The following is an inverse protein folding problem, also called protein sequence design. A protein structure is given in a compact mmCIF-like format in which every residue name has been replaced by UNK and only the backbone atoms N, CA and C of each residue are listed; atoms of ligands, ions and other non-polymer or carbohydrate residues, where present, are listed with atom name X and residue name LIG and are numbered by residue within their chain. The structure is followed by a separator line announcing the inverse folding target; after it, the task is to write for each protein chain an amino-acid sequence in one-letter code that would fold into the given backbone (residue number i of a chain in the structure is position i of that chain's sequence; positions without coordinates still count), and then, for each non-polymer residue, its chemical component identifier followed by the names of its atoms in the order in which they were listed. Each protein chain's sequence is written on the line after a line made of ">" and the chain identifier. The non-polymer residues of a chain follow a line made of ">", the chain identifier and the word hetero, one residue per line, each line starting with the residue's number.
data_IF_146906865200
#
_entry.id   IF_146906865200
#
_cell.length_a   1.000
_cell.length_b   1.000
_cell.length_c   1.000
_cell.angle_alpha   90.00
_cell.angle_beta   90.00
_cell.angle_gamma   90.00
#
_symmetry.space_group_name_H-M   'P 1'
#
loop_
_entity.id
_entity.type
_entity.pdbx_description
1 polymer ?
#
# COMPACT_ATOMS: atom_id res chain seq x y z
N UNK A 1 -7.72 20.88 -22.03
CA UNK A 1 -6.83 20.36 -20.85
C UNK A 1 -6.47 19.09 -20.77
N UNK A 2 -5.21 18.13 -20.87
CA UNK A 2 -5.06 16.68 -20.47
C UNK A 2 -5.80 16.23 -19.66
N UNK A 3 -6.26 14.60 -19.90
CA UNK A 3 -7.40 14.49 -18.54
C UNK A 3 -6.60 14.27 -16.92
N UNK A 4 -7.00 14.83 -15.91
CA UNK A 4 -6.17 14.68 -14.57
C UNK A 4 -5.94 13.36 -14.29
N UNK A 5 -4.88 12.87 -14.03
CA UNK A 5 -3.99 11.35 -13.55
C UNK A 5 -4.65 11.64 -12.67
N UNK A 6 -5.36 9.78 -12.19
CA UNK A 6 -6.35 9.27 -11.01
C UNK A 6 -5.08 8.61 -10.09
N UNK A 7 -5.56 8.57 -8.77
CA UNK A 7 -4.60 7.30 -8.11
C UNK A 7 -5.80 7.02 -6.88
N UNK A 8 -5.95 5.73 -7.31
CA UNK A 8 -6.14 5.04 -6.05
C UNK A 8 -5.34 4.29 -5.18
N UNK A 9 -6.06 4.75 -3.95
CA UNK A 9 -5.20 4.08 -2.64
C UNK A 9 -5.83 3.19 -1.75
N UNK A 10 -5.94 2.17 -1.44
CA UNK A 10 -6.24 1.34 -0.91
C UNK A 10 -6.11 1.49 0.89
N UNK A 11 -7.00 1.22 1.82
CA UNK A 11 -6.80 2.14 3.02
C UNK A 11 -6.80 2.89 3.30
N UNK A 12 -6.76 3.88 2.62
CA UNK A 12 -6.58 5.36 2.65
C UNK A 12 -7.93 6.25 4.00
N UNK A 13 -8.91 5.45 3.82
CA UNK A 13 -9.93 6.26 4.64
C UNK A 13 -9.41 6.56 5.77
N UNK A 14 -8.93 5.64 6.31
CA UNK A 14 -8.27 6.27 7.92
C UNK A 14 -7.30 7.28 7.67
N UNK A 15 -6.78 7.96 9.26
CA UNK A 15 -5.48 8.35 9.34
C UNK A 15 -4.44 7.55 9.55
N UNK A 16 -3.44 6.97 8.79
CA UNK A 16 -2.42 6.08 8.33
C UNK A 16 -1.60 6.47 7.11
N UNK A 17 -0.33 5.46 7.25
CA UNK A 17 0.13 5.63 5.76
C UNK A 17 -0.74 5.57 5.11
N UNK A 18 -1.82 5.06 4.17
CA UNK A 18 -2.76 5.43 2.95
C UNK A 18 -2.74 6.62 3.20
N UNK A 19 -3.74 7.04 4.01
CA UNK A 19 -4.04 8.68 3.70
C UNK A 19 -3.25 9.95 3.61
N UNK A 20 -1.64 10.04 4.37
CA UNK A 20 -0.43 10.29 3.91
C UNK A 20 -0.35 10.85 2.50
N UNK A 21 -0.23 8.83 2.20
CA UNK A 21 -0.35 8.82 0.54
C UNK A 21 -0.99 9.27 -0.67
N UNK A 22 -2.26 9.37 -0.10
CA UNK A 22 -3.56 9.68 -0.29
C UNK A 22 -2.98 11.60 -0.55
N UNK A 23 -2.71 12.02 0.33
CA UNK A 23 -2.22 13.45 0.57
C UNK A 23 -1.23 14.07 -0.36
N UNK A 24 -0.65 13.39 -0.04
CA UNK A 24 0.83 13.50 -1.41
C UNK A 24 0.61 13.21 -2.81
N UNK A 25 -0.75 12.35 -3.10
CA UNK A 25 -0.67 12.13 -4.36
C UNK A 25 -1.57 13.52 -5.22
N UNK A 26 -2.27 13.87 -3.93
CA UNK A 26 -3.93 15.25 -4.30
C UNK A 26 -2.51 16.53 -4.42
N UNK A 27 -1.59 16.73 -4.05
CA UNK A 27 -0.83 17.97 -3.60
C UNK A 27 0.44 17.64 -5.25
N UNK A 28 0.13 16.55 -5.79
CA UNK A 28 0.86 16.19 -7.14
C UNK A 28 -0.16 16.55 -8.15
N UNK A 29 -1.87 16.68 -7.43
CA UNK A 29 -2.36 17.08 -8.92
C UNK A 29 -3.22 15.95 -9.06
N UNK A 30 -3.21 14.96 -8.88
CA UNK A 30 -3.97 13.62 -9.13
C UNK A 30 -5.49 14.07 -8.61
N UNK A 31 -6.46 13.61 -9.02
CA UNK A 31 -7.68 12.74 -8.61
C UNK A 31 -7.25 12.30 -7.82
N UNK A 32 -8.13 11.26 -6.31
CA UNK A 32 -7.90 10.64 -5.55
C UNK A 32 -9.16 10.03 -5.49
N UNK A 33 -9.27 8.12 -5.54
CA UNK A 33 -9.98 7.47 -5.28
C UNK A 33 -9.27 6.87 -3.78
N UNK A 34 -9.94 7.28 -2.62
CA UNK A 34 -10.50 6.90 -1.26
C UNK A 34 -10.80 5.41 -0.87
N UNK A 35 -9.73 4.25 -0.75
CA UNK A 35 -10.86 3.76 -0.56
C UNK A 35 -10.77 3.02 1.02
N UNK A 36 -11.66 2.29 1.91
CA UNK A 36 -12.29 1.70 3.19
C UNK A 36 -12.68 0.54 2.92
N UNK A 37 -12.97 -0.19 3.85
CA UNK A 37 -13.76 -1.41 4.20
C UNK A 37 -15.13 -1.04 4.75
N UNK A 38 -15.12 -0.77 5.89
CA UNK A 38 -16.02 -0.37 7.43
C UNK A 38 -16.10 1.16 7.55
N UNK A 39 -14.84 1.85 7.44
CA UNK A 39 -14.72 3.38 8.04
C UNK A 39 -15.25 4.82 7.07
N UNK A 40 -16.60 4.75 7.19
CA UNK A 40 -17.08 5.42 5.88
C UNK A 40 -17.20 6.66 6.26
N UNK A 41 -17.11 7.00 7.50
CA UNK A 41 -16.99 8.40 8.10
C UNK A 41 -15.97 9.13 8.23
N UNK A 42 -14.21 7.78 8.51
CA UNK A 42 -12.81 8.64 8.34
C UNK A 42 -12.83 8.72 7.00
N UNK A 43 -13.34 8.04 5.99
CA UNK A 43 -13.48 7.78 4.66
C UNK A 43 -13.64 9.82 4.42
N UNK A 44 -14.82 9.86 4.73
CA UNK A 44 -15.21 11.24 4.19
C UNK A 44 -14.70 12.05 4.76
N UNK A 45 -14.01 11.92 5.81
CA UNK A 45 -13.28 13.47 6.67
C UNK A 45 -11.56 13.07 5.79
N UNK A 46 -11.29 12.83 5.39
CA UNK A 46 -10.26 11.79 4.43
C UNK A 46 -10.28 12.85 3.17
N UNK A 47 -11.77 12.08 2.49
CA UNK A 47 -12.26 12.79 1.20
C UNK A 47 -12.00 14.15 1.38
N UNK A 48 -12.75 14.84 2.24
CA UNK A 48 -13.25 16.02 2.69
C UNK A 48 -11.81 17.23 2.55
N UNK A 49 -10.51 16.54 3.41
CA UNK A 49 -9.41 17.21 3.96
C UNK A 49 -8.72 17.08 2.19
N UNK A 50 -8.77 16.04 1.57
CA UNK A 50 -8.02 16.14 0.07
C UNK A 50 -8.64 17.21 -0.57
N UNK A 51 -10.22 17.01 -0.74
CA UNK A 51 -10.82 18.42 -1.27
C UNK A 51 -10.62 19.63 -0.99
N UNK A 52 -10.19 19.61 0.02
CA UNK A 52 -9.61 21.57 0.49
C UNK A 52 -8.71 21.67 0.19
N UNK A 53 -7.51 20.71 -0.62
CA UNK A 53 -6.40 20.80 -1.25
C UNK A 53 -6.61 20.68 -2.88
N UNK A 54 -8.03 20.85 -2.88
CA UNK A 54 -8.06 21.24 -4.34
C UNK A 54 -8.28 19.97 -5.64
N UNK A 55 -8.27 18.66 -4.70
CA UNK A 55 -7.99 17.69 -5.28
C UNK A 55 -10.15 16.72 -5.68
N UNK A 56 -9.61 16.23 -6.94
CA UNK A 56 -10.95 15.63 -7.38
C UNK A 56 -11.02 14.26 -6.59
N UNK A 57 -11.57 13.98 -5.14
CA UNK A 57 -12.15 12.59 -4.76
C UNK A 57 -13.12 12.02 -4.48
N UNK A 58 -13.09 10.91 -4.85
CA UNK A 58 -14.10 10.25 -4.49
C UNK A 58 -14.27 8.95 -3.70
N UNK A 59 -14.94 8.36 -2.88
CA UNK A 59 -15.16 7.53 -1.80
C UNK A 59 -14.92 5.88 -2.42
N UNK A 60 -14.57 4.66 -2.02
CA UNK A 60 -14.96 3.92 -2.66
C UNK A 60 -14.81 2.33 -1.87
N UNK A 61 -16.02 1.87 -1.23
CA UNK A 61 -15.92 1.02 -0.48
C UNK A 61 -15.60 -0.47 -1.09
N UNK A 62 -14.59 -1.34 -0.32
CA UNK A 62 -14.71 -2.56 -0.50
C UNK A 62 -13.92 -3.54 0.57
N UNK A 63 -14.60 -4.35 0.38
CA UNK A 63 -13.65 -5.72 1.44
C UNK A 63 -12.66 -6.62 0.38
N UNK A 64 -11.44 -5.98 0.97
CA UNK A 64 -10.39 -6.51 -0.54
C UNK A 64 -10.37 -8.58 -0.39
N UNK A 65 -10.52 -8.73 0.52
CA UNK A 65 -10.71 -10.32 0.37
C UNK A 65 -11.77 -11.17 -0.35
N UNK A 66 -12.76 -10.29 -0.79
CA UNK A 66 -13.62 -10.58 -1.77
C UNK A 66 -13.84 -9.94 -3.35
N UNK A 67 -13.15 -10.91 -4.47
CA UNK A 67 -12.84 -10.54 -5.69
C UNK A 67 -13.93 -10.01 -6.18
N UNK A 68 -15.03 -10.05 -6.38
CA UNK A 68 -16.23 -9.49 -6.44
C UNK A 68 -16.10 -7.92 -5.75
N UNK A 69 -16.00 -7.63 -4.49
CA UNK A 69 -16.46 -6.46 -4.58
C UNK A 69 -15.00 -5.18 -4.83
N UNK A 70 -13.79 -6.12 -5.02
CA UNK A 70 -12.69 -5.44 -5.93
C UNK A 70 -12.58 -4.98 -7.23
N UNK A 71 -13.84 -6.10 -7.75
CA UNK A 71 -13.70 -5.69 -9.33
C UNK A 71 -14.74 -4.71 -9.46
N UNK A 72 -15.85 -4.82 -8.26
CA UNK A 72 -17.05 -3.31 -8.59
C UNK A 72 -16.34 -1.59 -8.46
N UNK A 73 -15.28 -1.93 -6.94
CA UNK A 73 -14.90 -0.92 -6.78
C UNK A 73 -13.86 -0.12 -7.88
N UNK A 74 -12.91 -1.55 -8.52
CA UNK A 74 -12.28 -0.60 -9.57
C UNK A 74 -13.33 -0.39 -10.85
N UNK A 75 -13.69 -1.21 -11.49
CA UNK A 75 -15.29 -0.89 -12.14
C UNK A 75 -16.03 0.72 -11.87
N UNK A 76 -15.95 1.16 -10.37
CA UNK A 76 -16.66 2.11 -10.24
C UNK A 76 -15.32 3.52 -10.19
N UNK A 77 -14.39 2.92 -10.14
CA UNK A 77 -13.35 4.30 -9.67
C UNK A 77 -13.05 4.27 -11.51
N UNK A 78 -12.80 3.55 -12.19
CA UNK A 78 -13.18 3.85 -13.78
C UNK A 78 -14.24 4.67 -14.72
N UNK A 79 -14.95 4.51 -13.86
CA UNK A 79 -16.55 4.60 -14.27
C UNK A 79 -16.58 6.33 -14.10
N UNK A 80 -16.32 6.72 -12.62
CA UNK A 80 -15.98 7.86 -12.34
C UNK A 80 -14.67 9.00 -12.82
N UNK A 81 -14.12 8.47 -12.87
CA UNK A 81 -12.58 9.32 -13.39
C UNK A 81 -12.23 8.80 -14.95
N UNK A 82 -12.43 7.56 -14.99
CA UNK A 82 -12.45 7.00 -16.90
C UNK A 82 -10.95 6.81 -17.10
N UNK A 83 -10.21 6.64 -15.73
CA UNK A 83 -8.88 6.11 -15.82
C UNK A 83 -8.46 5.85 -14.51
N UNK A 84 -7.41 4.69 -14.32
CA UNK A 84 -6.55 5.05 -12.69
C UNK A 84 -4.95 5.24 -13.58
N UNK A 85 -4.44 5.79 -13.04
CA UNK A 85 -2.58 6.37 -13.24
C UNK A 85 -1.69 5.56 -11.96
N UNK A 86 -2.27 5.27 -11.30
CA UNK A 86 -1.29 5.29 -10.22
C UNK A 86 -2.51 4.02 -8.74
N UNK A 87 -1.76 2.74 -8.41
CA UNK A 87 -2.38 2.52 -7.33
C UNK A 87 -1.59 2.28 -5.98
N UNK A 88 -1.67 2.63 -5.20
CA UNK A 88 -1.18 2.28 -3.75
C UNK A 88 -1.85 1.15 -2.85
N UNK A 89 -1.53 0.23 -2.91
CA UNK A 89 -1.52 -1.08 -2.26
C UNK A 89 -1.60 -1.09 -0.70
N UNK A 90 -1.93 0.01 0.30
CA UNK A 90 -1.94 0.07 1.29
C UNK A 90 -2.69 -0.41 2.24
N UNK A 91 -3.88 -1.21 2.31
CA UNK A 91 -4.41 -2.18 2.69
C UNK A 91 -3.89 -3.03 3.65
N UNK A 92 -3.95 -3.67 4.75
CA UNK A 92 -3.70 -4.38 5.49
C UNK A 92 -4.51 -4.66 6.21
N UNK A 93 -4.53 -5.58 7.39
CA UNK A 93 -4.64 -6.30 8.67
C UNK A 93 -3.11 -6.82 9.23
N UNK A 94 -3.11 -6.28 10.50
CA UNK A 94 -1.76 -6.82 11.12
C UNK A 94 -2.17 -6.93 12.55
N UNK A 95 -2.72 -8.19 12.85
CA UNK A 95 -2.79 -8.48 14.20
C UNK A 95 -1.42 -9.47 15.20
N UNK A 96 -1.43 -9.38 16.22
CA UNK A 96 -0.38 -10.33 17.04
C UNK A 96 -0.92 -11.01 17.57
N UNK A 97 -0.39 -12.22 17.79
CA UNK A 97 -0.94 -13.44 18.55
C UNK A 97 0.38 -14.55 18.64
N UNK A 98 0.34 -15.26 19.84
CA UNK A 98 1.00 -15.98 20.59
C UNK A 98 0.94 -17.12 18.98
N UNK A 99 2.34 -17.80 19.26
CA UNK A 99 2.17 -19.10 18.07
C UNK A 99 0.90 -20.21 18.27
N UNK A 100 1.03 -20.54 20.01
CA UNK A 100 0.46 -21.74 20.60
C UNK A 100 -0.72 -21.34 20.10
N UNK A 101 -1.32 -19.96 19.67
CA UNK A 101 -2.94 -19.81 19.49
C UNK A 101 -3.27 -19.26 18.55
N UNK A 102 -2.33 -19.42 17.36
CA UNK A 102 -2.67 -19.00 15.84
C UNK A 102 -3.44 -20.19 15.51
N UNK A 103 -4.76 -19.70 14.36
CA UNK A 103 -5.29 -20.75 13.98
C UNK A 103 -5.41 -20.47 12.68
N UNK A 104 -5.78 -21.78 11.88
CA UNK A 104 -5.72 -21.51 9.99
C UNK A 104 -6.90 -20.15 9.77
N UNK A 105 -7.97 -20.11 10.59
CA UNK A 105 -8.50 -18.36 10.11
C UNK A 105 -7.66 -17.24 10.55
N UNK A 106 -6.58 -17.04 11.34
CA UNK A 106 -5.67 -16.16 11.64
C UNK A 106 -4.79 -15.72 10.14
N UNK A 107 -4.59 -17.20 10.49
CA UNK A 107 -3.69 -17.46 8.62
C UNK A 107 -4.63 -16.76 7.13
N UNK A 108 -5.32 -17.66 7.29
CA UNK A 108 -6.77 -17.02 5.87
C UNK A 108 -7.22 -15.33 6.38
N UNK A 109 -7.34 -15.04 7.21
CA UNK A 109 -7.55 -13.28 7.56
C UNK A 109 -6.51 -12.51 7.07
N UNK A 110 -4.96 -12.96 7.21
CA UNK A 110 -3.95 -11.83 7.01
C UNK A 110 -3.92 -12.88 5.24
N UNK A 111 -3.85 -13.46 4.80
CA UNK A 111 -3.48 -13.79 3.36
C UNK A 111 -4.88 -13.49 2.20
N UNK A 112 -5.49 -13.57 2.87
CA UNK A 112 -7.22 -12.92 2.03
C UNK A 112 -7.01 -11.77 1.90
N UNK A 113 -6.80 -10.79 2.73
CA UNK A 113 -6.45 -9.03 2.86
C UNK A 113 -5.09 -8.72 2.45
N UNK A 114 -4.03 -8.92 2.67
CA UNK A 114 -2.47 -8.34 2.98
C UNK A 114 -2.18 -8.81 1.34
N UNK A 115 -2.82 -10.28 1.06
CA UNK A 115 -2.08 -11.05 -0.28
C UNK A 115 -2.90 -10.92 -1.52
N UNK A 116 -3.83 -11.82 -0.97
CA UNK A 116 -5.29 -11.81 -2.08
C UNK A 116 -5.48 -10.81 -2.76
N UNK A 117 -6.02 -9.71 -1.46
CA UNK A 117 -6.40 -8.43 -1.99
C UNK A 117 -5.39 -7.09 -2.49
N UNK A 118 -3.88 -7.71 -2.05
CA UNK A 118 -3.17 -6.97 -2.74
C UNK A 118 -3.24 -7.40 -4.39
N UNK A 119 -3.08 -8.35 -4.71
CA UNK A 119 -3.24 -9.29 -6.26
C UNK A 119 -4.22 -8.98 -6.63
N UNK A 120 -5.25 -8.73 -5.84
CA UNK A 120 -6.45 -8.76 -6.97
C UNK A 120 -6.73 -6.63 -7.09
N UNK A 121 -6.33 -6.24 -6.78
CA UNK A 121 -6.41 -4.65 -6.75
C UNK A 121 -5.29 -4.85 -7.90
N UNK A 122 -4.17 -5.07 -7.83
CA UNK A 122 -2.95 -4.79 -8.73
C UNK A 122 -3.70 -5.90 -9.86
N UNK A 123 -3.72 -6.76 -10.15
CA UNK A 123 -4.08 -7.34 -11.14
C UNK A 123 -5.59 -6.44 -11.99
N UNK A 124 -6.73 -6.11 -10.84
CA UNK A 124 -7.49 -5.23 -11.95
C UNK A 124 -7.61 -4.24 -12.63
N UNK A 125 -6.63 -3.23 -11.55
CA UNK A 125 -6.39 -1.84 -11.78
C UNK A 125 -5.28 -1.80 -12.50
N UNK A 126 -4.14 -2.64 -12.48
CA UNK A 126 -2.77 -3.26 -13.80
C UNK A 126 -3.80 -3.41 -15.63
N UNK A 127 -4.48 -4.28 -15.56
CA UNK A 127 -4.82 -4.86 -16.66
C UNK A 127 -6.05 -3.39 -17.67
N UNK A 128 -6.62 -2.14 -16.28
CA UNK A 128 -7.06 -1.39 -16.77
C UNK A 128 -5.53 -0.59 -17.22
N UNK A 129 -4.66 -0.23 -16.63
CA UNK A 129 -3.57 0.64 -16.95
C UNK A 129 -2.75 -0.06 -18.14
N UNK A 130 -2.85 -1.36 -18.87
CA UNK A 130 -2.31 -2.06 -19.90
C UNK A 130 -3.23 -1.20 -21.15
N UNK A 131 -4.43 -1.19 -21.14
CA UNK A 131 -5.41 -0.45 -22.11
C UNK A 131 -5.03 0.82 -22.14
N UNK A 132 -4.20 1.43 -21.09
CA UNK A 132 -3.88 2.96 -21.34
C UNK A 132 -2.80 3.02 -22.20
N UNK A 133 -2.56 4.10 -22.78
CA UNK A 133 -1.31 4.29 -23.83
C UNK A 133 -0.12 4.60 -23.11
N UNK A 134 -0.21 5.69 -22.09
CA UNK A 134 0.49 6.14 -21.09
C UNK A 134 0.79 5.25 -19.93
N UNK A 135 0.04 3.90 -19.68
CA UNK A 135 0.25 2.85 -18.78
C UNK A 135 -0.19 3.50 -17.42
N UNK A 136 0.42 2.72 -16.34
CA UNK A 136 0.30 3.37 -14.67
C UNK A 136 1.65 3.37 -14.17
N UNK A 137 1.33 2.74 -12.70
CA UNK A 137 2.04 2.63 -11.93
C UNK A 137 1.71 2.06 -10.65
N UNK A 138 2.04 0.76 -10.65
CA UNK A 138 1.68 -0.04 -8.74
C UNK A 138 2.62 0.07 -7.80
N UNK A 139 2.35 0.48 -6.66
CA UNK A 139 3.24 0.01 -5.76
C UNK A 139 2.43 -0.57 -4.43
N UNK A 140 3.46 -1.42 -4.42
CA UNK A 140 2.30 -2.19 -3.23
C UNK A 140 3.02 -2.54 -1.83
N UNK A 141 2.45 -2.33 -1.26
CA UNK A 141 3.35 -2.07 0.57
C UNK A 141 3.32 -3.48 1.31
N UNK A 142 4.66 -3.41 1.37
CA UNK A 142 4.81 -4.98 2.07
C UNK A 142 5.42 -4.62 3.48
N UNK A 143 6.46 -5.31 4.32
CA UNK A 143 7.02 -5.01 5.09
C UNK A 143 8.27 -5.25 5.48
N UNK A 144 9.22 -4.38 6.37
CA UNK A 144 10.92 -4.83 6.18
C UNK A 144 11.01 -6.12 7.05
N UNK A 145 10.33 -6.60 7.74
CA UNK A 145 10.48 -7.87 8.86
C UNK A 145 9.61 -8.85 7.94
N UNK A 146 9.75 -9.25 6.19
CA UNK A 146 9.43 -10.19 5.49
C UNK A 146 11.05 -11.02 5.51
N UNK A 147 12.07 -10.28 5.76
CA UNK A 147 13.27 -10.98 5.54
C UNK A 147 14.01 -11.44 7.30
N UNK A 148 13.36 -10.35 8.24
CA UNK A 148 14.00 -10.45 9.68
C UNK A 148 12.54 -10.84 10.54
N UNK A 149 11.73 -11.75 10.39
CA UNK A 149 10.61 -11.46 11.40
C UNK A 149 10.67 -11.72 13.09
N UNK A 150 10.05 -11.05 13.48
CA UNK A 150 10.11 -11.10 15.12
C UNK A 150 8.72 -11.51 15.62
N UNK A 151 8.76 -11.86 17.24
CA UNK A 151 7.90 -12.65 17.74
C UNK A 151 6.27 -12.17 17.98
N UNK A 152 5.19 -13.02 17.78
CA UNK A 152 4.14 -12.64 17.78
C UNK A 152 3.13 -12.26 16.18
N UNK A 153 3.94 -12.94 15.40
CA UNK A 153 3.13 -12.53 13.94
C UNK A 153 3.77 -13.66 13.21
N UNK A 154 3.20 -14.94 13.40
CA UNK A 154 3.56 -15.88 12.67
C UNK A 154 2.31 -16.00 11.19
N UNK A 155 1.21 -15.32 11.81
CA UNK A 155 0.15 -15.46 10.40
C UNK A 155 0.36 -14.23 9.87
N UNK A 156 0.90 -13.37 9.66
CA UNK A 156 1.26 -11.82 9.42
C UNK A 156 2.42 -11.86 8.38
N UNK A 157 3.94 -12.24 8.95
CA UNK A 157 5.03 -12.12 7.85
C UNK A 157 5.06 -12.84 6.86
N UNK A 158 4.54 -14.31 6.85
CA UNK A 158 4.54 -14.69 5.39
C UNK A 158 3.15 -13.92 4.31
N UNK A 159 2.46 -13.87 4.96
CA UNK A 159 1.28 -12.82 3.99
C UNK A 159 1.57 -11.78 3.40
N UNK A 160 2.58 -10.71 4.20
CA UNK A 160 3.81 -9.76 3.51
C UNK A 160 4.46 -9.76 2.51
N UNK A 161 5.24 -11.35 2.60
CA UNK A 161 6.21 -11.94 1.86
C UNK A 161 5.60 -12.54 0.80
N UNK A 162 4.70 -12.77 0.74
CA UNK A 162 3.79 -13.04 -0.61
C UNK A 162 3.41 -11.70 -1.51
N UNK A 163 3.46 -9.91 -0.73
CA UNK A 163 3.72 -9.13 -1.75
C UNK A 163 4.63 -8.47 -2.39
N UNK A 164 5.84 -9.34 -2.15
CA UNK A 164 7.58 -9.64 -2.87
C UNK A 164 7.00 -10.15 -3.84
N UNK A 165 6.76 -11.65 -3.69
CA UNK A 165 6.74 -12.19 -5.05
C UNK A 165 5.30 -11.80 -6.04
N UNK A 166 4.48 -11.23 -5.34
CA UNK A 166 3.37 -10.94 -6.32
C UNK A 166 3.81 -9.24 -7.29
N UNK A 167 4.53 -8.94 -6.52
CA UNK A 167 5.16 -7.62 -7.13
C UNK A 167 5.99 -7.56 -8.41
N UNK A 168 6.32 -8.88 -8.24
CA UNK A 168 8.01 -9.16 -9.11
C UNK A 168 6.69 -9.95 -10.80
N UNK A 169 6.20 -11.10 -9.97
CA UNK A 169 5.23 -11.92 -11.10
C UNK A 169 4.62 -10.69 -11.88
N UNK A 170 3.86 -9.75 -11.29
CA UNK A 170 3.13 -8.63 -11.70
C UNK A 170 3.68 -7.51 -12.43
N UNK A 171 4.89 -7.06 -12.25
CA UNK A 171 5.49 -6.57 -13.09
C UNK A 171 6.19 -7.23 -14.18
N UNK A 172 6.52 -8.60 -14.66
CA UNK A 172 6.34 -9.30 -15.55
C UNK A 172 5.11 -8.99 -16.29
N UNK A 173 4.17 -9.67 -16.09
CA UNK A 173 2.69 -9.78 -16.38
C UNK A 173 1.77 -8.58 -17.61
N UNK A 174 2.36 -7.52 -16.42
CA UNK A 174 1.65 -6.28 -16.82
C UNK A 174 2.64 -5.55 -18.25
N UNK A 175 3.42 -6.11 -17.57
CA UNK A 175 4.75 -5.04 -18.94
C UNK A 175 4.97 -5.87 -19.65
N UNK A 176 4.57 -7.00 -20.35
CA UNK A 176 4.23 -7.85 -21.22
C UNK A 176 3.44 -7.41 -22.14
N UNK A 177 2.04 -7.08 -21.18
CA UNK A 177 0.82 -6.52 -22.09
C UNK A 177 0.61 -4.63 -22.30
N UNK A 178 1.74 -4.54 -21.44
CA UNK A 178 2.23 -2.54 -22.07
C UNK A 178 3.21 -2.15 -20.83
N UNK A 179 4.48 -2.01 -21.84
CA UNK A 179 6.07 -1.93 -21.15
C UNK A 179 5.74 -0.20 -19.87
N UNK A 180 4.88 0.28 -20.65
CA UNK A 180 4.82 1.59 -19.18
C UNK A 180 3.87 1.29 -18.21
N UNK A 181 3.12 -0.11 -17.96
CA UNK A 181 2.94 -0.47 -16.25
C UNK A 181 4.39 -0.87 -15.44
N UNK A 182 4.34 -0.15 -14.58
CA UNK A 182 5.47 -0.86 -13.91
C UNK A 182 4.76 -0.94 -12.28
N UNK A 183 5.42 -2.01 -11.83
CA UNK A 183 5.12 -2.30 -10.44
C UNK A 183 6.32 -2.77 -9.57
N UNK A 184 5.99 -2.17 -8.20
CA UNK A 184 7.08 -1.98 -7.28
C UNK A 184 6.77 -2.15 -5.96
N UNK A 185 7.46 -2.60 -4.71
CA UNK A 185 6.76 -2.44 -3.34
C UNK A 185 7.62 -1.02 -3.03
N UNK A 186 6.95 -0.85 -1.37
CA UNK A 186 7.66 -0.19 -0.61
C UNK A 186 7.88 -1.46 0.70
N UNK A 187 9.18 -1.71 2.09
CA UNK A 187 9.03 -2.38 2.50
C UNK A 187 9.05 -1.17 3.78
N UNK A 188 8.18 -0.90 4.58
CA UNK A 188 8.71 0.03 5.24
C UNK A 188 8.93 -0.57 6.92
N UNK A 189 10.00 0.39 7.12
CA UNK A 189 10.56 0.21 8.83
C UNK A 189 9.08 0.60 9.80
N UNK A 190 9.79 0.91 10.72
CA UNK A 190 9.23 1.70 11.92
C UNK A 190 8.69 2.97 11.76
N UNK A 191 7.34 3.27 10.97
CA UNK A 191 7.55 4.56 10.03
C UNK A 191 6.21 5.15 10.90
N UNK A 192 5.07 4.18 11.78
CA UNK A 192 4.05 4.72 12.62
C UNK A 192 3.95 3.13 13.56
N UNK A 193 4.36 3.33 14.77
CA UNK A 193 4.74 3.23 15.70
C UNK A 193 2.97 2.66 16.30
N UNK A 194 2.60 1.53 16.81
CA UNK A 194 1.34 1.56 17.74
C UNK A 194 1.24 2.02 19.07
N UNK A 195 0.32 2.89 19.20
CA UNK A 195 0.44 4.22 20.36
C UNK A 195 0.57 2.75 21.64
N UNK A 196 -0.29 1.87 21.96
CA UNK A 196 -0.37 0.83 22.76
C UNK A 196 1.31 0.45 23.09
N UNK A 197 2.42 0.65 22.25
CA UNK A 197 3.62 0.08 22.88
C UNK A 197 4.64 1.09 23.84
N UNK A 198 4.91 0.28 24.99
CA UNK A 198 5.48 1.11 26.11
C UNK A 198 6.77 1.43 24.90
N UNK A 199 7.15 2.87 25.85
CA UNK A 199 8.44 3.63 25.66
C UNK A 199 9.69 2.90 25.44
N UNK A 200 10.03 1.71 26.34
CA UNK A 200 11.16 0.85 25.85
C UNK A 200 10.79 -0.08 24.98
N UNK A 201 9.66 -0.45 24.04
CA UNK A 201 9.37 -1.32 22.73
C UNK A 201 9.83 -0.18 21.79
N UNK A 202 9.08 0.93 22.18
CA UNK A 202 9.10 2.31 20.72
C UNK A 202 10.63 2.69 20.57
N UNK A 203 11.51 2.75 21.87
CA UNK A 203 12.99 2.96 21.78
C UNK A 203 13.65 1.85 21.29
N UNK A 204 13.40 0.57 21.42
CA UNK A 204 13.83 -1.02 20.85
C UNK A 204 13.31 -0.99 19.41
N UNK A 205 12.00 -0.25 18.76
CA UNK A 205 12.57 0.05 17.54
C UNK A 205 13.26 1.08 16.84
N UNK A 206 13.48 1.50 17.05
CA UNK A 206 14.51 3.12 16.97
C UNK A 206 15.70 2.55 17.10
N UNK A 207 16.55 1.86 17.77
CA UNK A 207 17.40 1.19 18.29
C UNK A 207 18.09 0.43 17.07
N UNK A 208 16.95 -0.50 16.68
CA UNK A 208 17.08 -1.29 15.48
C UNK A 208 17.33 -0.81 13.97
N UNK A 209 17.44 0.66 14.06
CA UNK A 209 17.65 1.22 12.69
C UNK A 209 19.27 1.94 12.74
N UNK A 210 19.64 2.38 11.57
CA UNK A 210 21.03 2.37 11.21
C UNK A 210 20.59 4.16 11.54
N UNK A 211 19.73 4.61 11.01
CA UNK A 211 19.68 6.23 11.49
C UNK A 211 19.18 6.98 12.86
N UNK A 212 18.71 5.94 13.80
CA UNK A 212 18.52 6.35 15.37
C UNK A 212 17.39 6.92 15.42
N UNK A 213 16.08 6.73 15.04
CA UNK A 213 14.80 7.48 14.74
C UNK A 213 13.93 6.36 14.33
N UNK A 214 12.78 6.71 14.53
CA UNK A 214 11.57 6.50 13.98
C UNK A 214 11.33 7.52 12.66
N UNK A 215 10.69 6.39 11.47
CA UNK A 215 10.45 7.38 10.34
C UNK A 215 9.10 7.70 10.77
N UNK A 216 8.62 8.25 9.40
CA UNK A 216 7.21 8.37 9.25
C UNK A 216 6.26 8.20 8.01
N UNK A 217 5.06 7.84 7.76
CA UNK A 217 4.13 7.95 6.73
C UNK A 217 4.86 9.31 5.67
N UNK A 218 5.10 10.30 5.69
CA UNK A 218 5.81 11.08 4.85
C UNK A 218 6.68 10.24 4.08
N UNK A 219 7.93 9.79 4.96
CA UNK A 219 8.84 8.68 4.06
C UNK A 219 8.65 7.87 3.14
N UNK A 220 7.36 6.90 3.70
CA UNK A 220 6.59 6.27 2.37
C UNK A 220 5.87 7.08 1.17
N UNK A 221 5.27 8.21 1.72
CA UNK A 221 5.05 9.27 0.47
C UNK A 221 6.06 9.27 -0.53
N UNK A 222 7.01 9.61 -0.18
CA UNK A 222 8.13 10.35 -0.41
C UNK A 222 8.97 9.04 -1.47
N UNK A 223 8.65 7.98 -1.13
CA UNK A 223 9.44 6.60 -1.66
C UNK A 223 7.88 6.23 -3.25
N UNK A 224 7.12 6.86 -3.13
CA UNK A 224 6.06 6.65 -3.89
C UNK A 224 5.99 7.41 -4.78
N UNK A 225 6.25 8.73 -4.36
CA UNK A 225 6.59 9.64 -5.54
C UNK A 225 7.80 9.71 -6.48
N UNK A 226 9.33 9.43 -6.01
CA UNK A 226 9.86 8.76 -6.36
C UNK A 226 9.68 7.31 -7.68
N UNK A 227 8.77 6.78 -7.34
CA UNK A 227 8.27 5.22 -8.30
C UNK A 227 7.83 6.23 -8.97
N UNK A 228 6.70 7.11 -9.12
CA UNK A 228 6.24 7.57 -10.08
C UNK A 228 7.42 8.60 -10.87
N UNK A 229 8.09 9.38 -10.59
CA UNK A 229 9.18 10.30 -10.94
C UNK A 229 10.67 9.21 -11.78
N UNK A 230 10.90 7.93 -11.44
CA UNK A 230 11.36 7.65 -11.69
C UNK A 230 10.96 6.27 -13.15
N UNK A 231 10.73 6.30 -14.37
CA UNK A 231 10.12 5.67 -15.14
C UNK A 231 11.31 4.24 -15.56
N UNK A 232 12.18 4.45 -15.13
CA UNK A 232 12.99 3.24 -15.05
C UNK A 232 12.98 1.97 -14.11
N UNK A 233 12.50 2.32 -13.00
CA UNK A 233 12.13 1.33 -12.04
C UNK A 233 10.87 0.40 -12.21
N UNK A 234 11.11 -0.93 -12.25
CA UNK A 234 10.30 -1.96 -12.24
C UNK A 234 10.75 -2.89 -11.41
N UNK A 235 9.75 -3.90 -10.56
CA UNK A 235 9.66 -5.29 -10.04
C UNK A 235 10.74 -5.10 -8.89
N UNK A 236 10.75 -3.92 -8.34
CA UNK A 236 11.99 -3.84 -7.09
C UNK A 236 10.94 -3.39 -5.80
N UNK A 237 11.58 -4.16 -5.15
CA UNK A 237 10.95 -4.45 -3.50
C UNK A 237 11.90 -3.40 -2.70
N UNK A 238 11.68 -2.12 -2.60
CA UNK A 238 12.21 -1.01 -1.65
C UNK A 238 11.82 -0.96 -0.44
N UNK A 239 13.08 -1.40 0.88
CA UNK A 239 13.22 -0.88 1.77
C UNK A 239 13.08 0.64 2.18
N UNK A 240 12.41 1.01 3.13
CA UNK A 240 11.98 2.32 3.72
C UNK A 240 12.36 2.17 4.96
N UNK A 241 13.03 2.00 5.81
CA UNK A 241 13.49 1.33 7.14
C UNK A 241 14.38 1.61 7.82
N UNK A 242 14.90 2.64 7.69
CA UNK A 242 16.31 3.29 7.99
C UNK A 242 17.20 2.38 8.44
N UNK A 243 17.05 1.18 7.30
CA UNK A 243 18.61 0.44 7.59
C UNK A 243 18.07 -0.41 8.70
N UNK A 244 17.25 -0.78 8.88
CA UNK A 244 16.69 -2.31 9.91
C UNK A 244 17.00 -3.65 9.48
N UNK A 245 16.68 -3.58 7.67
CA UNK A 245 16.74 -4.66 7.47
C UNK A 245 18.00 -5.54 7.52
N UNK A 246 19.36 -4.27 7.08
CA UNK A 246 20.63 -4.86 6.93
C UNK A 246 21.43 -4.27 8.40
N UNK A 247 20.34 -4.39 9.48
CA UNK A 247 21.06 -3.74 10.55
C UNK A 247 20.39 -4.53 12.02
N UNK A 248 21.30 -5.54 12.93
CA UNK A 248 20.73 -6.06 14.27
C UNK A 248 21.77 -5.23 15.10
N UNK A 249 21.37 -4.60 16.40
CA UNK A 249 22.11 -4.33 17.55
C UNK A 249 22.38 -5.82 18.18
N UNK A 250 23.70 -5.89 18.83
CA UNK A 250 23.62 -6.62 19.74
C UNK A 250 22.53 -6.50 21.00
#
# INVERSE_FOLDING_TARGET
>A
MPPRRVALVTGSGKKRVGSVVADALARRGYAVAVHYRTSAAEAEETAGALRALGAEVGTFPADLADEKAVRAMVRDVLGRFGRIDVLVNCAAVWKSKPLEAVTAADVRLHFDTNALGTFLCAQQAGLAMAGQAEGGVIVNVGDWAEVRPYLGYAAYFPSKGAVTAITRCLAVELAHRNPAVRVNAILPGPVMLPPELTDEEKQGAVRGTLVKREGSPGNIAQAVLSFLDNDFVTGVCLPVDGGRTVYAPE
#
